data_IF_546707907762
#
_entry.id   IF_546707907762
#
_cell.length_a   1.000
_cell.length_b   1.000
_cell.length_c   1.000
_cell.angle_alpha   90.00
_cell.angle_beta   90.00
_cell.angle_gamma   90.00
#
_symmetry.space_group_name_H-M   'P 1'
#
loop_
_entity.id
_entity.type
_entity.pdbx_description
1 polymer ?
#
# COMPACT_ATOMS: atom_id res chain seq x y z
N UNK A 1 -5.08 20.71 23.55
CA UNK A 1 -4.75 20.88 24.78
C UNK A 1 -2.72 21.63 24.44
N UNK A 2 -2.93 22.80 25.17
CA UNK A 2 -1.42 22.99 25.23
C UNK A 2 -0.08 22.53 26.02
N UNK A 3 0.47 21.86 25.84
CA UNK A 3 1.70 21.09 26.10
C UNK A 3 3.21 22.30 26.18
N UNK A 4 3.87 21.95 26.94
CA UNK A 4 5.56 22.66 27.07
C UNK A 4 6.12 21.71 27.22
N UNK A 5 6.96 21.57 26.03
CA UNK A 5 8.42 20.26 26.22
C UNK A 5 9.35 20.71 26.04
N UNK A 6 10.37 20.43 27.06
CA UNK A 6 11.43 20.67 26.55
C UNK A 6 12.54 19.61 25.42
N UNK A 7 13.18 20.42 24.54
CA UNK A 7 13.52 19.75 23.40
C UNK A 7 14.78 20.88 23.44
N UNK A 8 16.48 19.54 22.40
CA UNK A 8 17.31 20.33 22.52
C UNK A 8 17.18 21.63 21.47
N UNK A 9 17.89 22.78 21.64
CA UNK A 9 18.08 24.10 20.39
C UNK A 9 18.45 22.86 19.18
N UNK A 10 19.40 22.23 18.81
CA UNK A 10 19.69 21.88 17.94
C UNK A 10 18.86 20.85 16.87
N UNK A 11 17.92 20.46 17.47
CA UNK A 11 16.41 19.84 17.54
C UNK A 11 15.41 20.57 16.68
N UNK A 12 15.20 21.41 17.74
CA UNK A 12 14.37 22.63 17.34
C UNK A 12 14.90 23.54 15.97
N UNK A 13 16.28 23.62 16.15
CA UNK A 13 16.45 24.61 14.45
C UNK A 13 16.42 23.52 13.27
N UNK A 14 16.43 22.30 13.42
CA UNK A 14 16.21 21.29 12.23
C UNK A 14 14.87 20.83 12.16
N UNK A 15 13.88 21.18 13.08
CA UNK A 15 12.58 20.94 13.28
C UNK A 15 11.79 22.40 12.40
N UNK A 16 12.29 23.98 12.57
CA UNK A 16 12.20 24.58 11.86
C UNK A 16 12.07 24.79 10.33
N UNK A 17 13.84 24.09 10.16
CA UNK A 17 13.84 24.16 8.78
C UNK A 17 13.03 22.98 7.96
N UNK A 18 12.72 22.24 8.15
CA UNK A 18 11.95 21.35 7.98
C UNK A 18 10.34 21.56 7.73
N UNK A 19 10.20 22.13 8.89
CA UNK A 19 8.36 22.93 8.60
C UNK A 19 8.69 23.82 7.73
N UNK A 20 9.72 24.85 7.15
CA UNK A 20 9.52 25.77 6.34
C UNK A 20 9.81 24.87 4.80
N UNK A 21 10.53 23.84 4.68
CA UNK A 21 10.96 22.93 3.67
C UNK A 21 9.06 22.57 3.35
N UNK A 22 8.32 22.48 4.32
CA UNK A 22 7.17 21.60 4.16
C UNK A 22 5.90 22.59 4.21
N UNK A 23 6.16 23.76 4.25
CA UNK A 23 5.46 25.05 4.30
C UNK A 23 4.53 24.57 5.08
N UNK A 24 5.00 24.13 5.96
CA UNK A 24 3.84 23.93 7.37
C UNK A 24 4.26 24.43 8.82
N UNK A 25 3.13 24.85 9.45
CA UNK A 25 3.55 25.35 10.89
C UNK A 25 3.97 24.23 11.66
N UNK A 26 5.02 24.73 12.59
CA UNK A 26 5.72 23.98 14.13
C UNK A 26 4.48 23.22 14.70
N UNK A 27 3.30 23.37 14.60
CA UNK A 27 2.16 22.85 15.20
C UNK A 27 1.39 22.14 14.45
N UNK A 28 1.69 22.19 13.58
CA UNK A 28 1.30 20.89 12.63
C UNK A 28 2.31 19.68 12.04
N UNK A 29 3.62 20.23 11.68
CA UNK A 29 4.50 19.32 12.04
C UNK A 29 4.61 18.27 13.68
N UNK A 30 4.31 19.08 14.58
CA UNK A 30 4.53 18.08 15.64
C UNK A 30 2.99 17.13 16.14
N UNK A 31 2.10 17.72 15.26
CA UNK A 31 0.63 17.31 15.29
C UNK A 31 0.68 15.80 15.01
N UNK A 32 1.60 15.97 13.12
CA UNK A 32 1.72 15.01 12.46
C UNK A 32 2.80 13.93 12.66
N UNK A 33 3.69 14.51 13.54
CA UNK A 33 5.18 13.41 13.61
C UNK A 33 4.30 12.94 14.93
N UNK A 34 3.47 13.13 15.89
CA UNK A 34 2.81 13.10 17.17
C UNK A 34 2.01 11.93 16.63
N UNK A 35 1.35 11.79 16.13
CA UNK A 35 0.11 10.91 15.55
C UNK A 35 0.74 9.59 14.72
N UNK A 36 1.75 9.89 14.04
CA UNK A 36 2.53 8.95 13.25
C UNK A 36 3.07 7.76 13.87
N UNK A 37 3.64 8.63 15.55
CA UNK A 37 4.96 7.97 16.10
C UNK A 37 3.39 7.29 17.51
N UNK A 38 2.55 7.63 17.57
CA UNK A 38 1.22 7.07 18.50
C UNK A 38 0.41 6.36 17.67
N UNK A 39 0.38 5.88 16.60
CA UNK A 39 -0.28 5.27 15.92
C UNK A 39 -1.75 5.46 15.94
N UNK A 40 -1.59 6.92 15.77
CA UNK A 40 -3.13 7.40 15.44
C UNK A 40 -3.19 7.76 14.45
N UNK A 41 -3.57 6.81 13.25
CA UNK A 41 -4.22 7.39 12.17
C UNK A 41 -4.43 6.43 10.77
N UNK A 42 -5.24 7.04 9.98
CA UNK A 42 -5.39 5.81 9.11
C UNK A 42 -4.23 5.05 8.53
N UNK A 43 -4.13 3.59 8.30
CA UNK A 43 -3.27 2.83 7.94
C UNK A 43 -2.69 3.05 6.62
N UNK A 44 -1.24 3.31 6.65
CA UNK A 44 -0.54 3.76 5.29
C UNK A 44 -1.13 2.34 4.33
N UNK A 45 -1.32 3.02 3.37
CA UNK A 45 -1.98 2.56 2.40
C UNK A 45 -0.18 1.04 2.29
N UNK A 46 -0.66 -0.73 2.41
CA UNK A 46 0.18 -0.53 2.53
C UNK A 46 0.43 -1.06 0.49
N UNK A 47 1.77 -0.89 0.44
CA UNK A 47 3.14 -1.18 -1.22
C UNK A 47 1.75 -2.70 -1.67
N UNK A 48 0.84 -2.41 -2.76
CA UNK A 48 0.53 -3.62 -3.71
C UNK A 48 1.68 -4.86 -3.58
N UNK A 49 1.45 -5.59 -2.93
CA UNK A 49 2.50 -6.89 -2.93
C UNK A 49 2.38 -7.10 -4.70
N UNK A 50 3.34 -7.77 -5.69
CA UNK A 50 3.17 -8.12 -6.89
C UNK A 50 2.33 -9.33 -6.67
N UNK A 51 1.27 -9.99 -6.46
CA UNK A 51 0.28 -10.88 -6.66
C UNK A 51 1.38 -12.18 -7.55
N UNK A 52 1.84 -13.35 -7.12
CA UNK A 52 2.93 -14.23 -7.87
C UNK A 52 1.66 -15.50 -8.09
N UNK A 53 1.67 -15.38 -9.55
CA UNK A 53 1.19 -16.66 -10.00
C UNK A 53 1.97 -17.52 -9.80
N UNK A 54 1.32 -19.03 -9.08
CA UNK A 54 1.82 -19.96 -8.88
C UNK A 54 1.08 -20.43 -10.60
N UNK A 55 1.66 -20.84 -11.51
CA UNK A 55 1.52 -22.18 -12.21
C UNK A 55 2.09 -22.99 -12.03
N UNK A 56 1.53 -24.46 -12.65
CA UNK A 56 1.87 -25.62 -13.09
C UNK A 56 3.05 -25.62 -14.66
N UNK A 57 3.71 -26.78 -14.30
CA UNK A 57 4.32 -26.64 -15.69
C UNK A 57 3.73 -27.44 -16.90
N UNK A 58 3.45 -26.80 -18.05
CA UNK A 58 2.54 -27.43 -19.04
C UNK A 58 1.61 -26.20 -19.63
N UNK A 59 1.98 -24.87 -19.24
CA UNK A 59 1.14 -23.71 -19.73
C UNK A 59 -0.26 -23.59 -19.98
N UNK A 60 -1.13 -22.92 -21.14
CA UNK A 60 -2.11 -22.64 -21.54
C UNK A 60 -2.43 -23.78 -22.44
N UNK A 61 -3.53 -24.37 -21.68
CA UNK A 61 -4.24 -25.20 -23.11
C UNK A 61 -4.45 -24.73 -24.43
N UNK A 62 -4.45 -25.41 -25.77
CA UNK A 62 -4.90 -24.77 -26.77
C UNK A 62 -6.00 -24.46 -27.06
N UNK A 63 -6.30 -22.74 -27.05
CA UNK A 63 -7.79 -22.40 -27.38
C UNK A 63 -8.27 -21.93 -25.99
N UNK A 64 -7.67 -22.45 -24.70
CA UNK A 64 -7.89 -21.88 -23.27
C UNK A 64 -7.91 -20.26 -23.30
N UNK A 65 -9.01 -19.70 -23.25
CA UNK A 65 -9.07 -17.93 -22.87
C UNK A 65 -9.29 -17.62 -21.64
N UNK A 66 -8.48 -17.29 -21.22
CA UNK A 66 -8.28 -16.86 -19.25
C UNK A 66 -8.72 -15.79 -19.25
N UNK A 67 -8.97 -14.65 -20.06
CA UNK A 67 -9.46 -13.23 -20.14
C UNK A 67 -11.08 -12.93 -20.03
N UNK A 68 -12.01 -14.37 -21.10
CA UNK A 68 -13.43 -14.53 -20.99
C UNK A 68 -13.94 -15.67 -20.51
N UNK A 69 -14.28 -15.32 -19.30
CA UNK A 69 -15.23 -16.55 -18.84
C UNK A 69 -15.69 -17.57 -19.53
N UNK A 70 -17.15 -17.07 -20.41
CA UNK A 70 -17.69 -17.80 -21.04
C UNK A 70 -16.68 -19.46 -22.45
N UNK A 71 -16.23 -18.60 -22.85
CA UNK A 71 -14.92 -19.23 -23.44
C UNK A 71 -14.53 -20.44 -22.70
N UNK A 72 -13.89 -19.97 -21.66
CA UNK A 72 -13.07 -20.59 -20.54
C UNK A 72 -14.39 -22.08 -19.99
N UNK A 73 -15.48 -22.03 -20.14
CA UNK A 73 -16.28 -23.14 -19.79
C UNK A 73 -17.23 -23.45 -20.45
N UNK A 74 -16.88 -23.28 -22.05
CA UNK A 74 -17.13 -23.96 -23.73
C UNK A 74 -15.87 -24.78 -23.49
N UNK A 75 -14.35 -24.33 -23.15
CA UNK A 75 -13.46 -25.26 -23.39
C UNK A 75 -13.57 -26.26 -22.39
N UNK A 76 -13.64 -25.83 -20.70
CA UNK A 76 -14.24 -26.74 -20.19
C UNK A 76 -15.00 -28.22 -20.33
N UNK A 77 -16.05 -27.41 -20.81
CA UNK A 77 -16.97 -28.69 -21.38
C UNK A 77 -17.08 -29.16 -22.77
N UNK A 78 -15.99 -29.08 -23.77
CA UNK A 78 -15.62 -29.74 -24.46
C UNK A 78 -14.45 -30.48 -24.00
N UNK A 79 -13.62 -30.31 -23.24
CA UNK A 79 -12.36 -31.04 -23.18
C UNK A 79 -12.31 -31.52 -21.85
N UNK A 80 -12.85 -31.17 -21.24
CA UNK A 80 -13.36 -31.98 -19.25
C UNK A 80 -15.07 -32.77 -19.43
N UNK A 81 -15.47 -32.73 -20.61
CA UNK A 81 -16.90 -33.55 -21.11
C UNK A 81 -17.00 -35.04 -20.44
N UNK A 82 -17.18 -35.70 -19.74
CA UNK A 82 -17.53 -37.03 -19.62
C UNK A 82 -16.78 -38.02 -19.82
N UNK A 83 -16.70 -38.71 -18.42
CA UNK A 83 -16.55 -40.05 -18.43
C UNK A 83 -17.61 -40.93 -18.20
#
# INVERSE_FOLDING_TARGET
MKTTVDLPDDLMIEVKVAAARRRCTLRQFFEQALRREAHIGPPKPKKPRPFKWHTYPGGLAPGFDVANRERMYEWFARELGEK
#
